data_IF_817766951334
#
_entry.id   IF_817766951334
#
_cell.length_a   1.000
_cell.length_b   1.000
_cell.length_c   1.000
_cell.angle_alpha   90.00
_cell.angle_beta   90.00
_cell.angle_gamma   90.00
#
_symmetry.space_group_name_H-M   'P 1'
#
loop_
_entity.id
_entity.type
_entity.pdbx_description
1 polymer ?
#
# COMPACT_ATOMS: atom_id res chain seq x y z
N UNK A 1 -4.49 -20.89 26.66
CA UNK A 1 -5.60 -20.52 26.02
C UNK A 1 -5.42 -20.05 24.59
N UNK A 2 -4.69 -18.87 24.51
CA UNK A 2 -4.26 -18.08 23.04
C UNK A 2 -3.08 -18.58 22.42
N UNK A 3 -2.79 -19.74 22.86
CA UNK A 3 -1.35 -20.61 21.98
C UNK A 3 -2.28 -21.24 21.22
N UNK A 4 -3.59 -22.09 21.00
CA UNK A 4 -4.00 -22.70 20.25
C UNK A 4 -4.54 -22.02 19.18
N UNK A 5 -5.15 -20.92 19.50
CA UNK A 5 -6.04 -20.14 18.87
C UNK A 5 -5.10 -19.72 18.03
N UNK A 6 -4.01 -19.15 18.38
CA UNK A 6 -2.55 -18.55 17.35
C UNK A 6 -2.43 -19.12 16.57
N UNK A 7 -2.27 -20.61 16.68
CA UNK A 7 -1.69 -21.77 15.67
C UNK A 7 -2.71 -21.75 14.55
N UNK A 8 -3.86 -21.81 15.05
CA UNK A 8 -4.29 -22.20 14.21
C UNK A 8 -5.34 -20.85 12.89
N UNK A 9 -4.80 -19.96 13.64
CA UNK A 9 -4.78 -17.79 13.02
C UNK A 9 -4.35 -18.07 12.03
N UNK A 10 -2.77 -18.35 12.71
CA UNK A 10 -1.16 -18.14 11.59
C UNK A 10 -1.70 -19.38 10.46
N UNK A 11 -1.96 -20.28 10.69
CA UNK A 11 -2.04 -21.28 9.31
C UNK A 11 -3.48 -20.70 8.03
N UNK A 12 -4.51 -20.06 9.02
CA UNK A 12 -5.19 -19.46 8.22
C UNK A 12 -4.81 -18.58 7.19
N UNK A 13 -3.88 -17.32 7.87
CA UNK A 13 -3.00 -16.77 7.66
C UNK A 13 -2.06 -16.67 6.17
N UNK A 14 -1.21 -18.08 6.66
CA UNK A 14 -0.44 -18.72 5.43
C UNK A 14 -1.28 -19.61 4.21
N UNK A 15 -2.15 -20.05 4.51
CA UNK A 15 -3.42 -20.63 3.85
C UNK A 15 -3.64 -19.61 2.47
N UNK A 16 -3.79 -18.49 2.80
CA UNK A 16 -4.76 -16.98 2.48
C UNK A 16 -3.50 -16.88 1.52
N UNK A 17 -2.04 -16.63 2.09
CA UNK A 17 -0.69 -15.94 1.38
C UNK A 17 -0.85 -17.08 0.04
N UNK A 18 -0.85 -18.71 0.35
CA UNK A 18 -0.66 -19.77 -0.56
C UNK A 18 -1.94 -19.76 -1.57
N UNK A 19 -3.28 -19.08 -1.88
CA UNK A 19 -4.17 -19.44 -2.33
C UNK A 19 -4.11 -18.26 -3.17
N UNK A 20 -3.57 -16.48 -2.95
CA UNK A 20 -3.48 -15.58 -3.52
C UNK A 20 -2.30 -15.84 -4.71
N UNK A 21 -0.92 -16.52 -4.06
CA UNK A 21 0.01 -16.78 -4.96
C UNK A 21 0.18 -17.91 -6.22
N UNK A 22 -0.82 -18.92 -5.41
CA UNK A 22 -1.44 -19.88 -6.60
C UNK A 22 -2.51 -19.07 -7.67
N UNK A 23 -3.41 -18.10 -7.16
CA UNK A 23 -3.83 -17.08 -8.18
C UNK A 23 -3.28 -16.46 -9.23
N UNK A 24 -1.82 -16.01 -9.02
CA UNK A 24 -1.07 -15.04 -9.82
C UNK A 24 -1.24 -13.80 -9.47
N UNK A 25 -1.77 -13.42 -7.89
CA UNK A 25 -2.06 -11.96 -7.66
C UNK A 25 -0.83 -11.75 -7.28
N UNK A 26 0.43 -11.97 -7.83
CA UNK A 26 1.43 -11.76 -7.52
C UNK A 26 2.48 -11.39 -8.94
N UNK A 27 2.66 -10.07 -9.15
CA UNK A 27 3.29 -9.49 -10.56
C UNK A 27 4.71 -9.25 -10.31
N UNK A 28 5.97 -9.70 -10.48
CA UNK A 28 7.02 -8.91 -10.68
C UNK A 28 7.31 -8.14 -11.70
N UNK A 29 7.90 -6.39 -11.60
CA UNK A 29 7.76 -5.30 -11.79
C UNK A 29 9.58 -4.84 -11.95
N UNK A 30 9.77 -4.30 -12.74
CA UNK A 30 11.12 -3.75 -13.14
C UNK A 30 11.89 -3.18 -11.89
N UNK A 31 11.70 -2.64 -11.26
CA UNK A 31 11.81 -2.31 -9.29
C UNK A 31 12.01 -3.07 -8.42
N UNK A 32 11.03 -4.64 -8.61
CA UNK A 32 10.43 -4.98 -7.43
C UNK A 32 9.57 -6.04 -7.88
N UNK A 33 8.18 -5.60 -7.13
CA UNK A 33 6.69 -6.67 -7.43
C UNK A 33 5.53 -5.86 -6.83
N UNK A 34 4.72 -6.26 -7.90
CA UNK A 34 2.92 -6.26 -7.13
C UNK A 34 2.13 -6.48 -7.00
N UNK A 35 1.10 -6.85 -6.09
CA UNK A 35 -0.20 -7.13 -5.83
C UNK A 35 -1.30 -7.02 -6.83
N UNK A 36 -1.79 -7.08 -7.64
CA UNK A 36 -2.83 -7.55 -8.77
C UNK A 36 -4.17 -7.62 -7.94
N UNK A 37 -5.05 -6.92 -8.46
CA UNK A 37 -6.93 -7.51 -7.90
C UNK A 37 -6.95 -8.94 -8.71
N UNK A 38 -7.49 -9.53 -7.28
CA UNK A 38 -7.64 -11.22 -8.49
C UNK A 38 -8.41 -11.28 -9.80
N UNK A 39 -8.32 -11.90 -10.71
CA UNK A 39 -9.26 -11.63 -11.87
C UNK A 39 -10.32 -12.51 -12.18
N UNK A 40 -10.63 -13.05 -10.43
CA UNK A 40 -12.19 -13.61 -10.58
C UNK A 40 -12.22 -13.28 -9.17
N UNK A 41 -14.04 -13.03 -9.75
CA UNK A 41 -14.63 -12.78 -8.41
C UNK A 41 -14.95 -13.92 -7.71
N UNK A 42 -15.07 -13.71 -6.33
CA UNK A 42 -15.20 -14.68 -4.78
C UNK A 42 -16.25 -14.29 -4.54
N UNK A 43 -17.23 -14.61 -4.42
CA UNK A 43 -18.17 -14.09 -2.77
C UNK A 43 -16.99 -14.68 -1.44
N UNK A 44 -16.74 -12.87 -1.40
CA UNK A 44 -16.01 -13.05 -0.17
C UNK A 44 -16.79 -14.28 1.19
N UNK A 45 -18.00 -14.22 1.17
CA UNK A 45 -18.68 -14.37 2.48
C UNK A 45 -18.68 -16.61 2.23
N UNK A 46 -18.83 -16.84 1.46
CA UNK A 46 -19.42 -18.45 1.11
C UNK A 46 -17.57 -18.83 0.54
N UNK A 47 -16.54 -17.83 -0.10
CA UNK A 47 -15.12 -18.50 -0.54
C UNK A 47 -15.50 -18.83 -2.06
N UNK A 48 -16.74 -18.93 -2.33
CA UNK A 48 -16.97 -19.85 -4.13
C UNK A 48 -16.87 -18.76 -5.11
N UNK A 49 -16.36 -19.28 -5.88
CA UNK A 49 -16.67 -18.22 -7.34
C UNK A 49 -18.21 -18.07 -7.55
N UNK A 50 -18.85 -17.35 -8.32
CA UNK A 50 -19.96 -16.99 -8.50
C UNK A 50 -20.09 -17.61 -9.92
N UNK A 51 -20.98 -18.44 -10.00
CA UNK A 51 -21.85 -18.59 -11.19
C UNK A 51 -21.67 -17.42 -11.91
N UNK A 52 -21.73 -17.07 -13.18
CA UNK A 52 -22.10 -15.43 -13.83
C UNK A 52 -21.44 -14.62 -13.20
N UNK A 53 -19.73 -14.37 -12.89
CA UNK A 53 -19.09 -13.61 -12.49
C UNK A 53 -18.82 -12.90 -13.48
N UNK A 54 -19.32 -11.50 -13.88
CA UNK A 54 -18.80 -10.42 -14.85
C UNK A 54 -17.28 -10.18 -14.49
N UNK A 55 -16.83 -10.02 -15.51
CA UNK A 55 -15.27 -9.30 -15.24
C UNK A 55 -15.17 -8.17 -14.91
N UNK A 56 -14.87 -7.84 -13.59
CA UNK A 56 -14.64 -6.49 -13.69
C UNK A 56 -13.60 -5.26 -13.72
N UNK A 57 -13.77 -4.14 -14.90
CA UNK A 57 -12.80 -3.14 -14.77
C UNK A 57 -11.54 -3.46 -14.23
N UNK A 58 -11.51 -3.72 -12.60
CA UNK A 58 -10.13 -3.58 -11.88
C UNK A 58 -9.39 -5.42 -12.12
N UNK A 59 -10.28 -6.09 -12.56
CA UNK A 59 -9.78 -7.19 -12.17
C UNK A 59 -8.68 -7.70 -13.24
N UNK A 60 -7.75 -7.98 -12.28
CA UNK A 60 -5.81 -8.40 -12.80
C UNK A 60 -5.02 -6.76 -12.80
N UNK A 61 -5.98 -5.47 -12.07
CA UNK A 61 -5.03 -4.35 -12.53
C UNK A 61 -4.29 -4.74 -11.22
N UNK A 62 -3.50 -3.61 -10.71
CA UNK A 62 -2.40 -3.21 -9.56
C UNK A 62 -3.45 -2.53 -8.54
N UNK A 63 -3.06 -2.99 -7.56
CA UNK A 63 -3.74 -2.51 -6.39
C UNK A 63 -3.08 -0.90 -5.81
N UNK A 64 -3.97 -0.61 -5.42
CA UNK A 64 -3.96 0.96 -4.44
C UNK A 64 -2.51 0.91 -3.45
N UNK A 65 -1.71 1.84 -3.70
CA UNK A 65 -0.46 1.77 -3.35
C UNK A 65 -0.86 1.27 -1.01
N UNK A 66 -1.74 1.95 -0.90
CA UNK A 66 -2.65 1.27 0.62
C UNK A 66 -2.85 -0.20 0.84
N UNK A 67 -3.22 -0.33 -0.39
CA UNK A 67 -3.44 -1.46 -0.17
C UNK A 67 -2.29 -2.99 -0.40
N UNK A 68 -1.07 -2.34 -1.31
CA UNK A 68 -0.09 -2.98 -0.92
C UNK A 68 0.43 -2.72 0.10
N UNK A 69 0.62 -1.65 1.06
CA UNK A 69 0.99 -2.07 2.02
C UNK A 69 0.50 -2.48 3.21
N UNK A 70 -1.01 -2.51 3.26
CA UNK A 70 -1.52 -3.43 4.35
C UNK A 70 -1.11 -4.96 3.87
N UNK A 71 -1.21 -5.49 2.59
CA UNK A 71 -0.51 -6.54 2.21
C UNK A 71 0.94 -6.56 2.65
N UNK A 72 2.18 -6.01 2.64
CA UNK A 72 3.04 -6.11 3.25
C UNK A 72 3.74 -5.86 4.80
N UNK A 73 2.69 -5.24 5.80
CA UNK A 73 2.49 -5.09 6.64
C UNK A 73 2.19 -6.26 7.26
N UNK A 74 1.05 -7.04 6.86
CA UNK A 74 0.85 -8.48 6.80
C UNK A 74 2.07 -9.42 6.52
N UNK A 75 2.59 -9.23 5.59
CA UNK A 75 3.36 -10.53 5.30
C UNK A 75 4.83 -10.41 6.59
N UNK A 76 4.95 -8.70 6.87
CA UNK A 76 6.03 -8.82 7.86
C UNK A 76 6.27 -9.75 9.40
N UNK A 77 4.54 -9.58 9.54
CA UNK A 77 3.91 -9.81 10.73
C UNK A 77 4.17 -11.40 10.27
N UNK A 78 3.60 -12.12 9.48
CA UNK A 78 4.27 -13.56 8.92
C UNK A 78 5.14 -14.06 9.03
N UNK A 79 6.27 -12.87 8.98
CA UNK A 79 7.59 -13.26 8.76
C UNK A 79 7.89 -13.48 10.26
N UNK A 80 7.96 -12.41 10.89
CA UNK A 80 8.32 -12.37 12.20
C UNK A 80 7.48 -13.46 12.95
N UNK A 81 6.28 -13.88 12.84
CA UNK A 81 5.93 -15.14 13.40
C UNK A 81 5.94 -16.84 12.94
N UNK A 82 6.71 -16.80 11.39
CA UNK A 82 6.94 -17.93 10.82
C UNK A 82 8.65 -17.84 10.55
N UNK A 83 9.22 -16.86 10.58
CA UNK A 83 10.67 -16.75 10.17
C UNK A 83 11.36 -17.55 8.24
N UNK A 84 10.03 -17.33 7.78
CA UNK A 84 9.72 -17.97 6.54
C UNK A 84 9.98 -16.84 5.49
N UNK A 85 11.72 -16.66 4.66
CA UNK A 85 12.18 -15.56 3.91
C UNK A 85 11.07 -15.02 2.90
N UNK A 86 10.39 -15.96 2.38
CA UNK A 86 9.26 -15.32 1.02
C UNK A 86 8.43 -14.25 1.71
N UNK A 87 8.36 -14.33 2.60
CA UNK A 87 6.71 -13.09 3.36
C UNK A 87 8.14 -11.77 3.52
N UNK A 88 9.04 -11.69 3.90
CA UNK A 88 9.76 -10.36 4.06
C UNK A 88 10.18 -10.42 2.77
N UNK A 89 10.93 -11.19 1.95
CA UNK A 89 11.13 -10.78 0.37
C UNK A 89 10.41 -10.13 -0.64
N UNK A 90 8.89 -10.73 -0.58
CA UNK A 90 8.08 -9.92 -1.09
C UNK A 90 7.34 -8.87 -0.43
N UNK A 91 7.48 -8.46 1.07
CA UNK A 91 7.48 -6.88 1.04
C UNK A 91 8.27 -6.52 1.08
N UNK A 92 9.70 -6.46 1.16
CA UNK A 92 10.87 -5.64 0.44
C UNK A 92 10.53 -5.22 -1.03
N UNK A 93 10.10 -6.08 -1.87
CA UNK A 93 9.98 -6.01 -3.11
C UNK A 93 8.98 -4.86 -3.37
N UNK A 94 8.01 -4.81 -2.94
CA UNK A 94 6.85 -4.16 -2.19
C UNK A 94 7.57 -2.60 -2.34
N UNK A 95 8.35 -2.43 -1.04
CA UNK A 95 8.56 -1.07 -0.77
C UNK A 95 9.58 -0.91 -1.78
N UNK A 96 10.64 -1.20 -2.45
CA UNK A 96 11.31 -0.75 -3.25
C UNK A 96 10.58 -0.28 -4.52
N UNK A 97 9.38 -1.36 -4.79
CA UNK A 97 8.20 -0.05 -5.87
C UNK A 97 7.71 1.17 -5.21
N UNK A 98 7.59 1.47 -4.42
CA UNK A 98 6.83 1.98 -3.25
C UNK A 98 7.87 3.28 -3.09
N UNK A 99 9.00 2.52 -3.14
CA UNK A 99 9.68 3.86 -3.06
C UNK A 99 10.44 4.87 -4.26
N UNK A 100 10.87 3.74 -5.50
CA UNK A 100 10.85 4.37 -6.93
C UNK A 100 10.05 5.37 -7.25
N UNK A 101 8.18 5.19 -6.92
CA UNK A 101 7.49 5.92 -7.01
C UNK A 101 7.36 7.63 -6.40
N UNK A 102 7.84 7.27 -5.14
CA UNK A 102 8.19 8.72 -3.94
C UNK A 102 9.38 9.79 -4.61
N UNK A 103 8.72 10.88 -5.42
CA UNK A 103 9.33 11.91 -5.70
C UNK A 103 9.52 13.13 -4.88
N UNK A 104 10.83 13.55 -5.07
CA UNK A 104 11.54 14.66 -4.73
C UNK A 104 10.57 15.68 -4.95
N UNK A 105 10.01 16.92 -3.92
CA UNK A 105 9.48 17.94 -4.38
C UNK A 105 10.67 19.07 -3.22
N UNK A 106 10.45 20.37 -3.44
CA UNK A 106 11.43 22.16 -2.51
C UNK A 106 12.87 21.08 -2.59
N UNK A 107 13.42 21.57 -3.59
CA UNK A 107 14.82 20.93 -3.69
C UNK A 107 15.31 19.77 -2.61
N UNK A 108 14.26 18.94 -2.95
CA UNK A 108 14.76 17.43 -2.45
C UNK A 108 14.40 17.50 -0.82
N UNK A 109 13.15 18.56 -0.10
CA UNK A 109 13.22 18.37 1.57
C UNK A 109 11.80 17.42 1.35
N UNK A 110 11.09 17.51 0.53
CA UNK A 110 9.50 16.89 0.94
C UNK A 110 9.17 15.47 -0.25
N UNK A 111 8.44 14.82 0.53
CA UNK A 111 7.54 13.56 -0.53
C UNK A 111 6.38 14.07 -1.30
N UNK A 112 6.26 13.27 -2.36
CA UNK A 112 5.62 13.03 -3.05
C UNK A 112 5.33 11.90 -3.76
N UNK A 113 3.80 10.98 -3.50
CA UNK A 113 3.15 10.31 -4.49
C UNK A 113 2.04 9.77 -4.86
N UNK A 114 1.65 9.08 -5.52
CA UNK A 114 0.23 9.24 -5.99
C UNK A 114 -0.32 7.67 -5.17
N UNK A 115 -1.49 8.21 -5.11
CA UNK A 115 -2.69 7.16 -4.97
C UNK A 115 -2.27 5.47 -5.33
N UNK A 116 -1.74 5.45 -6.96
CA UNK A 116 -2.23 4.75 -7.55
C UNK A 116 -0.98 5.10 -8.97
N UNK A 117 -0.30 4.14 -9.03
CA UNK A 117 0.13 4.40 -10.53
C UNK A 117 0.31 2.82 -11.24
N UNK A 118 0.38 2.82 -12.29
CA UNK A 118 0.53 1.59 -13.34
C UNK A 118 2.01 0.97 -13.05
N UNK A 119 2.03 -0.11 -13.07
CA UNK A 119 2.95 -1.03 -13.10
C UNK A 119 3.20 -2.27 -14.16
N UNK A 120 2.40 -1.84 -15.06
CA UNK A 120 2.33 -2.72 -15.98
C UNK A 120 1.56 -2.79 -17.26
N UNK A 121 1.09 -3.35 -18.28
CA UNK A 121 0.76 -3.07 -19.22
C UNK A 121 -0.92 -3.43 -19.07
N UNK A 122 -1.32 -4.58 -17.86
CA UNK A 122 -2.50 -4.95 -17.71
C UNK A 122 -2.91 -3.70 -16.41
N UNK A 123 -2.34 -2.69 -16.70
CA UNK A 123 -3.16 -1.77 -15.89
C UNK A 123 -3.70 -0.48 -17.06
N UNK A 124 -3.86 -0.66 -18.06
CA UNK A 124 -4.08 0.23 -19.17
C UNK A 124 -5.40 -0.37 -19.98
N UNK A 125 -6.17 0.08 -20.45
CA UNK A 125 -7.29 -0.44 -21.67
C UNK A 125 -7.05 -0.17 -22.78
N UNK A 126 -7.95 -1.01 -23.53
CA UNK A 126 -7.53 -0.84 -25.10
C UNK A 126 -6.78 0.25 -25.28
N UNK A 127 -7.31 1.43 -25.31
CA UNK A 127 -7.74 2.67 -25.60
C UNK A 127 -6.44 3.47 -25.16
N UNK A 128 -5.24 2.73 -24.66
CA UNK A 128 -4.50 3.32 -23.64
C UNK A 128 -4.25 4.03 -22.55
N UNK A 129 -5.99 4.44 -22.12
CA UNK A 129 -6.04 5.11 -20.82
C UNK A 129 -5.54 3.92 -19.67
N UNK A 130 -5.22 4.73 -18.93
CA UNK A 130 -5.61 3.61 -17.28
C UNK A 130 -6.54 3.26 -17.09
N UNK A 131 -6.69 1.98 -15.88
CA UNK A 131 -7.84 1.38 -15.51
C UNK A 131 -8.29 2.44 -14.50
N UNK A 132 -7.20 2.80 -13.81
CA UNK A 132 -7.74 3.74 -12.53
C UNK A 132 -7.34 5.44 -12.67
N UNK A 133 -7.69 6.10 -11.63
CA UNK A 133 -7.02 7.34 -11.31
C UNK A 133 -5.61 7.54 -11.33
N UNK A 134 -5.41 8.33 -11.51
CA UNK A 134 -3.44 8.63 -11.34
C UNK A 134 -3.67 10.35 -10.84
N UNK A 135 -3.35 10.45 -9.70
CA UNK A 135 -3.18 11.60 -9.08
C UNK A 135 -2.83 11.23 -6.95
N UNK A 136 -1.89 12.39 -6.74
CA UNK A 136 -1.62 12.68 -5.54
C UNK A 136 -2.23 12.37 -4.81
N UNK A 137 -1.55 11.37 -3.79
CA UNK A 137 -2.37 10.51 -2.79
C UNK A 137 -2.88 11.55 -1.35
N UNK A 138 -4.44 11.56 -1.52
CA UNK A 138 -5.02 12.16 -0.64
C UNK A 138 -4.30 12.07 1.63
N UNK A 139 -4.59 13.38 2.11
CA UNK A 139 -4.32 12.85 3.33
C UNK A 139 -5.87 12.05 3.65
N UNK A 140 -5.43 11.63 4.90
CA UNK A 140 -5.99 10.99 5.61
C UNK A 140 -5.90 9.11 6.07
N UNK A 141 -6.91 8.27 6.24
CA UNK A 141 -6.87 7.24 6.65
C UNK A 141 -6.06 6.07 5.66
N UNK A 142 -6.03 6.39 4.34
CA UNK A 142 -5.13 5.46 3.43
C UNK A 142 -3.44 5.73 3.18
N UNK A 143 -3.35 7.33 3.62
CA UNK A 143 -1.85 8.11 3.16
C UNK A 143 -1.09 7.49 5.06
N UNK A 144 -1.96 7.36 5.91
CA UNK A 144 -1.49 6.85 7.17
C UNK A 144 -1.30 5.06 7.02
N UNK A 145 -2.06 4.73 6.31
CA UNK A 145 -1.51 3.20 6.31
C UNK A 145 -0.48 2.96 5.52
N UNK A 146 0.05 3.79 4.14
CA UNK A 146 1.44 4.44 3.23
C UNK A 146 2.78 4.50 4.66
N UNK A 147 2.34 5.04 5.61
CA UNK A 147 3.27 5.95 6.30
C UNK A 147 3.80 4.48 7.30
N UNK A 148 2.81 4.19 7.50
CA UNK A 148 2.61 2.75 8.80
C UNK A 148 3.59 1.85 7.74
N UNK A 149 3.26 1.38 6.68
CA UNK A 149 4.16 0.28 5.72
C UNK A 149 5.43 1.03 5.62
N UNK A 150 5.86 1.90 5.02
CA UNK A 150 7.20 2.92 4.94
C UNK A 150 7.95 2.61 6.77
N UNK A 151 7.61 3.26 7.55
CA UNK A 151 7.95 3.13 8.93
C UNK A 151 8.27 1.63 9.44
N UNK A 152 7.37 0.97 9.20
CA UNK A 152 7.72 -0.77 9.47
C UNK A 152 9.07 -1.21 8.62
N UNK A 153 8.75 -1.07 7.37
CA UNK A 153 9.58 -1.02 6.56
C UNK A 153 11.22 -0.86 7.14
N UNK A 154 11.05 0.37 7.77
CA UNK A 154 13.06 0.99 8.45
C UNK A 154 12.94 0.37 9.25
N UNK A 155 11.99 -0.28 10.78
CA UNK A 155 12.14 -0.42 11.73
C UNK A 155 13.03 -1.87 11.00
N UNK A 156 12.57 -2.67 9.98
CA UNK A 156 13.11 -4.18 9.80
C UNK A 156 13.98 -3.79 9.14
N UNK A 157 14.79 -2.74 8.79
CA UNK A 157 15.88 -2.62 7.98
C UNK A 157 16.04 -3.01 7.10
N UNK A 158 14.43 -2.60 5.96
CA UNK A 158 14.84 -3.17 4.46
C UNK A 158 14.53 -1.48 4.00
N UNK A 159 14.92 -1.52 2.69
CA UNK A 159 14.51 -0.09 1.86
C UNK A 159 14.71 0.76 2.07
N UNK A 160 13.88 2.02 3.36
CA UNK A 160 14.29 3.00 3.92
C UNK A 160 15.37 3.02 4.58
N UNK A 161 15.88 4.66 5.01
CA UNK A 161 17.10 5.12 5.13
C UNK A 161 16.30 5.84 6.66
N UNK A 162 16.90 5.91 7.47
CA UNK A 162 16.95 7.13 8.34
C UNK A 162 16.87 8.29 8.14
N UNK A 163 17.55 8.90 7.27
CA UNK A 163 17.36 9.83 6.32
C UNK A 163 16.01 10.16 5.36
N UNK A 164 15.39 9.18 4.80
CA UNK A 164 13.98 9.15 4.40
C UNK A 164 13.03 9.21 5.16
N UNK A 165 13.60 8.90 6.69
CA UNK A 165 12.12 8.80 7.46
C UNK A 165 12.03 10.62 8.30
N UNK A 166 13.14 10.85 8.03
CA UNK A 166 13.50 12.15 8.63
C UNK A 166 12.58 13.49 7.51
N UNK A 167 13.08 12.85 6.48
CA UNK A 167 12.38 13.91 5.03
C UNK A 167 10.66 13.72 5.26
N UNK A 168 9.95 12.27 5.30
CA UNK A 168 8.83 11.98 5.69
C UNK A 168 8.29 12.81 7.07
N UNK A 169 8.97 12.77 8.14
CA UNK A 169 8.61 13.37 8.96
C UNK A 169 8.29 14.95 8.63
N UNK A 170 9.50 15.51 7.84
CA UNK A 170 9.38 17.14 7.62
C UNK A 170 7.74 16.80 6.46
N UNK A 171 7.87 16.28 5.72
CA UNK A 171 6.77 16.40 4.98
C UNK A 171 5.87 16.32 5.49
N UNK A 172 5.34 15.68 6.66
CA UNK A 172 3.99 15.59 7.57
C UNK A 172 4.14 17.16 8.50
N UNK A 173 4.97 17.43 8.72
CA UNK A 173 5.13 18.39 10.14
C UNK A 173 5.14 19.89 9.54
N UNK A 174 6.08 20.10 8.55
CA UNK A 174 7.20 21.74 8.20
C UNK A 174 6.02 21.55 6.83
N UNK A 175 5.13 21.08 6.13
CA UNK A 175 4.73 21.00 4.83
C UNK A 175 3.26 20.78 5.12
N UNK A 176 2.68 19.88 5.32
CA UNK A 176 1.71 19.15 5.05
C UNK A 176 0.52 19.71 6.35
N UNK A 177 0.94 19.64 7.85
CA UNK A 177 0.89 20.48 8.98
C UNK A 177 0.29 22.00 8.90
N UNK A 178 -0.72 22.95 9.31
CA UNK A 178 -1.02 24.34 9.45
C UNK A 178 -0.50 24.69 10.70
N UNK A 179 0.14 24.09 11.62
CA UNK A 179 0.92 24.51 12.86
C UNK A 179 0.25 24.89 13.87
N UNK A 180 -0.94 24.35 13.86
CA UNK A 180 -2.19 24.37 15.12
C UNK A 180 -2.34 23.63 15.67
N UNK A 181 -2.18 23.32 17.03
CA UNK A 181 -2.74 22.58 17.70
C UNK A 181 -4.36 22.32 17.98
N UNK A 182 -5.07 23.26 18.10
CA UNK A 182 -6.23 23.96 18.03
C UNK A 182 -6.94 24.04 16.60
N UNK A 183 -7.71 23.18 16.03
CA UNK A 183 -7.73 23.11 14.53
C UNK A 183 -7.28 22.62 13.50
N UNK A 184 -6.19 21.83 14.13
CA UNK A 184 -5.42 21.00 13.41
C UNK A 184 -5.83 20.74 11.98
N UNK A 185 -5.16 21.23 10.51
CA UNK A 185 -5.58 20.87 9.17
C UNK A 185 -4.04 20.36 8.39
N UNK A 186 -4.34 18.94 8.01
CA UNK A 186 -3.20 19.08 7.02
C UNK A 186 -3.91 19.46 5.47
N UNK A 187 -2.79 19.43 4.70
CA UNK A 187 -3.23 19.65 3.21
C UNK A 187 -2.33 18.58 2.25
N UNK A 188 -3.15 18.60 1.15
CA UNK A 188 -1.99 17.32 0.26
C UNK A 188 -0.90 17.47 0.66
N UNK A 189 -0.07 16.49 -0.02
CA UNK A 189 1.36 15.95 -0.15
C UNK A 189 1.68 16.79 -1.07
N UNK A 190 0.78 17.10 -2.22
CA UNK A 190 1.31 18.39 -2.94
C UNK A 190 1.17 20.01 -3.41
N UNK A 191 0.27 20.06 -1.87
CA UNK A 191 0.10 21.49 -1.64
C UNK A 191 -1.30 21.32 -1.95
N UNK A 192 -2.00 20.78 -2.17
CA UNK A 192 -3.54 21.19 -2.82
C UNK A 192 -4.05 21.21 -1.55
N UNK A 193 -5.58 21.28 -1.58
CA UNK A 193 -6.53 21.48 -1.01
C UNK A 193 -6.63 20.25 -0.39
N UNK A 194 -7.04 19.91 1.40
CA UNK A 194 -7.83 18.40 1.25
C UNK A 194 -9.29 18.47 0.56
N UNK A 195 -9.63 16.84 -0.15
CA UNK A 195 -11.23 16.84 -0.14
C UNK A 195 -11.59 17.31 1.30
N UNK A 196 -12.94 18.02 0.32
CA UNK A 196 -13.79 18.65 1.49
C UNK A 196 -14.02 17.68 2.83
N UNK A 197 -14.59 16.28 2.09
CA UNK A 197 -14.52 14.90 2.95
C UNK A 197 -13.65 14.67 3.91
N UNK A 198 -12.89 14.83 3.74
CA UNK A 198 -11.68 14.70 4.59
C UNK A 198 -10.86 16.21 5.36
N UNK A 199 -11.57 16.78 5.54
CA UNK A 199 -10.76 17.99 5.61
C UNK A 199 -10.43 18.24 7.07
N UNK A 200 -11.04 17.38 8.32
CA UNK A 200 -11.10 16.97 9.61
C UNK A 200 -9.89 15.99 9.60
N UNK A 201 -9.63 15.20 8.59
CA UNK A 201 -8.99 13.86 9.24
C UNK A 201 -7.78 14.45 9.54
N UNK A 202 -6.79 14.33 10.59
CA UNK A 202 -5.62 14.29 11.03
C UNK A 202 -5.19 13.30 10.15
N UNK A 203 -3.88 13.77 9.40
CA UNK A 203 -3.06 13.03 8.72
C UNK A 203 -2.82 12.74 10.30
N UNK A 204 -2.30 11.10 9.88
CA UNK A 204 -1.34 10.44 11.12
C UNK A 204 -0.43 11.06 11.18
N UNK A 205 0.05 11.73 12.50
CA UNK A 205 0.93 11.87 13.27
C UNK A 205 2.06 10.28 13.47
#
# INVERSE_FOLDING_TARGET
>A
RYGQKAGAYLKLAETVFEKWDKRGCWREVKDGGVWVVPPFGVDLRSGRFTNGYEKRFTDGFTNPDNKQNLTALWLIALHDATGKPVYRERAEKWWRVMKSRMRLRDGGRYYEWNYWDPAGPWDYKPDGSAKHWIGVHPNGGYYGIDLEGIVTAYEHNLVFTREQIDRLIATNRDFMWNHKINGAKFQRINGGSPDPRWRNSPGVL
#
